data_IF_390262410446
#
_entry.id   IF_390262410446
#
_cell.length_a   1.000
_cell.length_b   1.000
_cell.length_c   1.000
_cell.angle_alpha   90.00
_cell.angle_beta   90.00
_cell.angle_gamma   90.00
#
_symmetry.space_group_name_H-M   'P 1'
#
loop_
_entity.id
_entity.type
_entity.pdbx_description
1 polymer ?
#
# COMPACT_ATOMS: atom_id res chain seq x y z
N UNK A 1 -2.79 -10.74 32.02
CA UNK A 1 -3.26 -9.66 30.95
C UNK A 1 -3.48 -10.21 29.91
N UNK A 2 -4.57 -10.04 29.56
CA UNK A 2 -4.78 -10.89 28.42
C UNK A 2 -4.92 -10.01 26.95
N UNK A 3 -4.04 -10.15 26.22
CA UNK A 3 -4.26 -9.48 24.90
C UNK A 3 -5.48 -9.97 23.96
N UNK A 4 -6.52 -8.86 24.59
CA UNK A 4 -7.33 -8.40 23.62
C UNK A 4 -7.08 -8.59 22.26
N UNK A 5 -6.93 -9.44 21.21
CA UNK A 5 -6.30 -9.00 19.56
C UNK A 5 -7.48 -8.35 19.32
N UNK A 6 -7.41 -7.07 18.64
CA UNK A 6 -8.63 -6.35 17.38
C UNK A 6 -8.89 -6.86 16.51
N UNK A 7 -9.49 -7.34 16.32
CA UNK A 7 -10.08 -8.17 15.36
C UNK A 7 -10.75 -7.13 14.31
N UNK A 8 -10.27 -6.51 13.03
CA UNK A 8 -10.48 -5.70 12.07
C UNK A 8 -11.90 -5.94 11.48
N UNK A 9 -11.97 -7.11 11.14
CA UNK A 9 -13.23 -7.90 10.62
C UNK A 9 -13.74 -9.53 11.71
N UNK A 10 -15.12 -9.72 11.82
CA UNK A 10 -15.00 -10.98 12.00
C UNK A 10 -15.84 -11.20 11.22
N UNK A 11 -16.30 -12.90 10.70
CA UNK A 11 -16.83 -13.65 9.86
C UNK A 11 -17.61 -14.74 10.24
N UNK A 12 -18.87 -14.84 10.58
CA UNK A 12 -19.38 -16.01 10.99
C UNK A 12 -19.99 -17.08 9.35
N UNK A 13 -19.29 -18.82 9.27
CA UNK A 13 -19.93 -19.56 8.31
C UNK A 13 -19.73 -20.84 9.21
N UNK A 14 -21.04 -20.66 9.14
CA UNK A 14 -22.12 -21.85 10.14
C UNK A 14 -21.54 -22.03 11.58
N UNK A 15 -20.77 -22.86 11.55
CA UNK A 15 -20.14 -23.10 13.07
C UNK A 15 -18.30 -22.56 13.32
N UNK A 16 -17.61 -22.23 11.90
CA UNK A 16 -16.60 -21.49 11.65
C UNK A 16 -16.61 -19.92 11.99
N UNK A 17 -15.81 -19.76 12.97
CA UNK A 17 -15.47 -17.73 12.74
C UNK A 17 -13.84 -17.65 12.82
N UNK A 18 -13.98 -16.66 11.71
CA UNK A 18 -13.45 -15.94 11.26
C UNK A 18 -12.74 -14.61 11.50
N UNK A 19 -11.58 -14.89 12.08
CA UNK A 19 -10.90 -13.54 12.70
C UNK A 19 -9.98 -12.98 11.72
N UNK A 20 -10.32 -11.61 11.05
CA UNK A 20 -9.86 -10.96 10.31
C UNK A 20 -8.53 -9.68 10.98
N UNK A 21 -7.51 -9.84 11.25
CA UNK A 21 -6.80 -9.32 11.90
C UNK A 21 -5.59 -8.09 11.19
N UNK A 22 -6.36 -6.88 10.96
CA UNK A 22 -5.31 -5.70 10.45
C UNK A 22 -4.26 -5.43 10.42
N UNK A 23 -3.08 -5.62 9.56
CA UNK A 23 -1.64 -5.00 10.09
C UNK A 23 -2.01 -3.55 10.76
N UNK A 24 -0.99 -3.36 11.52
CA UNK A 24 -0.30 -2.18 11.97
C UNK A 24 -0.64 -0.99 11.38
N UNK A 25 -1.37 -0.32 11.67
CA UNK A 25 -1.35 1.14 10.86
C UNK A 25 -0.63 1.71 10.36
N UNK A 26 0.05 1.72 9.22
CA UNK A 26 1.83 2.24 8.72
C UNK A 26 2.04 3.91 9.39
N UNK A 27 3.06 4.49 10.05
CA UNK A 27 2.99 5.86 10.22
C UNK A 27 2.81 6.66 8.89
N UNK A 28 2.31 8.03 9.22
CA UNK A 28 2.20 9.35 7.92
C UNK A 28 3.71 8.99 7.05
N UNK A 29 4.85 9.27 8.00
CA UNK A 29 6.14 8.94 7.47
C UNK A 29 6.58 8.24 6.85
N UNK A 30 5.64 6.85 6.61
CA UNK A 30 6.14 5.93 6.10
C UNK A 30 5.32 5.68 5.15
N UNK A 31 4.21 6.11 4.97
CA UNK A 31 3.29 6.31 3.43
C UNK A 31 4.10 7.38 2.95
N UNK A 32 4.05 8.24 3.52
CA UNK A 32 4.67 9.59 2.85
C UNK A 32 6.05 9.10 1.96
N UNK A 33 7.39 8.54 2.86
CA UNK A 33 8.06 7.75 1.65
C UNK A 33 7.70 7.04 0.94
N UNK A 34 7.20 6.24 0.56
CA UNK A 34 6.55 5.64 -0.14
C UNK A 34 5.30 6.10 -1.50
N UNK A 35 5.09 7.22 -0.99
CA UNK A 35 4.11 7.58 -2.12
C UNK A 35 5.65 8.89 -2.71
N UNK A 36 6.60 9.13 -2.04
CA UNK A 36 7.20 9.85 -2.97
C UNK A 36 8.30 8.98 -3.72
N UNK A 37 8.30 7.39 -3.27
CA UNK A 37 9.08 6.76 -4.24
C UNK A 37 8.59 6.27 -5.76
N UNK A 38 6.70 6.17 -5.33
CA UNK A 38 6.09 6.17 -6.60
C UNK A 38 6.21 7.29 -7.70
N UNK A 39 6.05 8.66 -6.92
CA UNK A 39 6.14 9.62 -8.05
C UNK A 39 7.70 10.03 -8.50
N UNK A 40 8.69 9.51 -7.81
CA UNK A 40 9.98 9.41 -8.58
C UNK A 40 9.99 8.38 -9.46
N UNK A 41 9.70 7.38 -9.22
CA UNK A 41 9.36 6.23 -10.58
C UNK A 41 8.57 6.46 -11.30
N UNK A 42 7.41 7.58 -11.13
CA UNK A 42 6.03 7.65 -12.00
C UNK A 42 6.58 9.09 -13.43
N UNK A 43 7.11 9.63 -12.33
CA UNK A 43 8.39 10.62 -13.67
C UNK A 43 9.70 10.20 -14.11
N UNK A 44 10.27 9.66 -13.65
CA UNK A 44 11.30 8.77 -14.36
C UNK A 44 10.45 8.30 -15.90
N UNK A 45 9.46 7.36 -15.65
CA UNK A 45 9.20 6.66 -16.43
C UNK A 45 8.23 7.82 -17.82
N UNK A 46 7.55 8.55 -17.25
CA UNK A 46 7.43 9.88 -18.34
C UNK A 46 8.49 10.76 -18.96
N UNK A 47 9.44 10.96 -18.40
CA UNK A 47 10.47 11.09 -18.60
C UNK A 47 11.14 10.67 -20.21
N UNK A 48 11.35 9.32 -19.67
CA UNK A 48 12.00 8.42 -20.51
C UNK A 48 11.27 8.45 -21.86
N UNK A 49 9.63 8.56 -21.90
CA UNK A 49 8.68 8.93 -22.55
C UNK A 49 9.04 9.83 -23.86
N UNK A 50 9.11 10.92 -22.96
CA UNK A 50 9.42 11.85 -23.58
C UNK A 50 10.55 12.69 -24.37
N UNK A 51 11.98 11.81 -23.85
CA UNK A 51 12.91 12.05 -24.20
C UNK A 51 13.12 10.66 -25.51
N UNK A 52 12.19 9.69 -25.69
CA UNK A 52 12.43 8.95 -26.73
C UNK A 52 11.71 9.79 -27.73
N UNK A 53 10.60 10.22 -27.16
CA UNK A 53 9.51 10.95 -28.95
C UNK A 53 10.28 11.68 -29.15
N UNK A 54 11.18 13.04 -28.86
CA UNK A 54 12.19 13.90 -28.97
C UNK A 54 13.45 13.48 -30.14
N UNK A 55 13.64 11.64 -29.69
CA UNK A 55 14.80 11.95 -30.42
C UNK A 55 14.18 10.79 -31.80
N UNK A 56 12.62 10.73 -32.05
CA UNK A 56 12.61 10.04 -33.35
C UNK A 56 11.51 10.72 -33.95
N UNK A 57 11.71 12.65 -33.93
CA UNK A 57 11.31 13.70 -34.50
C UNK A 57 12.76 14.29 -35.47
#
# INVERSE_FOLDING_TARGET
>A
MSQQEEYAATYEFGKTKVHVVAPEPKSQKDIDKIRQAYYKAGWAIIKEIQVKENVEE
#
